data_IF_777234581893
#
_entry.id   IF_777234581893
#
_cell.length_a   1.000
_cell.length_b   1.000
_cell.length_c   1.000
_cell.angle_alpha   90.00
_cell.angle_beta   90.00
_cell.angle_gamma   90.00
#
_symmetry.space_group_name_H-M   'P 1'
#
loop_
_entity.id
_entity.type
_entity.pdbx_description
1 polymer ?
#
# COMPACT_ATOMS: atom_id res chain seq x y z
N UNK A 1 4.04 12.75 20.85
CA UNK A 1 4.09 11.79 20.34
C UNK A 1 3.84 10.28 20.64
N UNK A 2 3.66 9.94 21.74
CA UNK A 2 3.54 8.63 22.44
C UNK A 2 1.30 8.24 21.94
N UNK A 3 0.52 9.55 22.10
CA UNK A 3 -0.60 9.38 22.05
C UNK A 3 -0.66 9.15 20.43
N UNK A 4 0.17 9.61 19.55
CA UNK A 4 0.09 8.92 18.23
C UNK A 4 0.49 7.94 17.78
N UNK A 5 1.25 7.41 18.21
CA UNK A 5 1.74 5.88 18.37
C UNK A 5 0.71 5.03 18.76
N UNK A 6 -0.18 5.28 19.37
CA UNK A 6 -1.19 4.62 20.03
C UNK A 6 -2.34 4.47 18.92
N UNK A 7 -2.68 5.66 18.56
CA UNK A 7 -3.77 5.93 17.70
C UNK A 7 -3.07 4.65 16.19
N UNK A 8 -2.24 5.00 15.48
CA UNK A 8 -2.12 4.19 14.17
C UNK A 8 -2.08 2.84 15.22
N UNK A 9 -1.25 2.21 15.72
CA UNK A 9 -0.98 0.84 15.96
C UNK A 9 -2.88 0.24 16.78
N UNK A 10 -3.46 1.02 17.46
CA UNK A 10 -4.96 0.69 17.71
C UNK A 10 -5.69 0.42 16.50
N UNK A 11 -5.76 1.88 15.99
CA UNK A 11 -6.67 1.86 14.59
C UNK A 11 -6.37 0.78 13.57
N UNK A 12 -5.12 0.16 13.14
CA UNK A 12 -4.21 -0.54 12.46
C UNK A 12 -4.56 -2.12 12.60
N UNK A 13 -4.62 -2.03 14.15
CA UNK A 13 -5.29 -3.52 14.38
C UNK A 13 -7.16 -3.94 14.70
N UNK A 14 -7.38 -2.59 14.80
CA UNK A 14 -8.72 -2.88 14.48
C UNK A 14 -9.56 -2.71 13.32
N UNK A 15 -8.73 -2.61 11.82
CA UNK A 15 -8.98 -2.87 10.90
C UNK A 15 -8.65 -3.82 10.30
N UNK A 16 -7.30 -4.46 10.74
CA UNK A 16 -6.51 -5.79 10.48
C UNK A 16 -7.38 -6.78 11.28
N UNK A 17 -7.77 -7.27 12.28
CA UNK A 17 -8.74 -7.83 13.00
C UNK A 17 -10.21 -7.71 12.46
N UNK A 18 -10.57 -6.56 12.31
CA UNK A 18 -11.62 -6.30 11.66
C UNK A 18 -12.12 -7.49 10.01
N UNK A 19 -10.74 -7.49 9.14
CA UNK A 19 -10.79 -8.01 7.71
C UNK A 19 -11.14 -9.87 8.18
N UNK A 20 -10.44 -9.90 9.39
CA UNK A 20 -10.51 -11.40 9.91
C UNK A 20 -11.39 -11.51 10.44
N UNK A 21 -12.44 -10.67 11.11
CA UNK A 21 -13.80 -10.97 11.65
C UNK A 21 -14.40 -11.17 10.37
N UNK A 22 -14.43 -10.24 9.42
CA UNK A 22 -15.24 -10.39 8.30
C UNK A 22 -14.96 -11.51 7.42
N UNK A 23 -13.92 -12.30 7.43
CA UNK A 23 -13.59 -13.28 6.94
C UNK A 23 -13.97 -14.58 7.48
N UNK A 24 -14.03 -14.35 8.56
CA UNK A 24 -15.05 -15.79 8.81
C UNK A 24 -16.21 -15.54 9.25
N UNK A 25 -16.84 -14.60 9.54
CA UNK A 25 -18.25 -14.24 9.49
C UNK A 25 -18.82 -14.75 7.73
N UNK A 26 -18.24 -14.37 6.88
CA UNK A 26 -18.18 -14.87 5.45
C UNK A 26 -18.54 -16.19 5.42
N UNK A 27 -17.41 -16.97 6.18
CA UNK A 27 -17.14 -18.38 5.46
C UNK A 27 -18.16 -18.93 6.94
N UNK A 28 -18.57 -18.20 7.62
CA UNK A 28 -19.57 -19.13 8.49
C UNK A 28 -21.29 -18.80 8.60
N UNK A 29 -21.30 -17.73 7.89
CA UNK A 29 -22.50 -16.77 8.17
C UNK A 29 -22.94 -16.26 6.62
N UNK A 30 -22.46 -16.22 5.97
CA UNK A 30 -22.42 -15.70 4.66
C UNK A 30 -21.89 -16.26 3.46
N UNK A 31 -22.54 -17.16 3.14
CA UNK A 31 -22.11 -18.52 2.13
C UNK A 31 -20.78 -18.31 1.48
N UNK A 32 -19.83 -18.07 2.44
CA UNK A 32 -18.27 -17.61 1.82
C UNK A 32 -18.60 -15.76 1.54
N UNK A 33 -19.78 -15.07 0.96
CA UNK A 33 -19.61 -13.33 0.94
C UNK A 33 -18.74 -12.57 2.35
N UNK A 34 -17.46 -12.57 2.43
CA UNK A 34 -17.06 -11.69 3.35
C UNK A 34 -17.48 -10.19 3.37
N UNK A 35 -17.90 -9.82 1.96
CA UNK A 35 -18.33 -8.58 2.13
C UNK A 35 -19.30 -8.23 2.32
N UNK A 36 -20.54 -9.06 2.76
CA UNK A 36 -21.40 -9.09 3.12
C UNK A 36 -21.67 -8.43 4.81
N UNK A 37 -20.14 -8.87 5.12
CA UNK A 37 -20.12 -8.18 6.97
C UNK A 37 -19.71 -6.78 6.83
N UNK A 38 -19.88 -6.23 5.86
CA UNK A 38 -19.44 -4.34 5.43
C UNK A 38 -20.55 -3.96 5.29
N UNK A 39 -21.75 -4.72 5.01
CA UNK A 39 -23.15 -3.74 4.43
C UNK A 39 -23.85 -2.21 5.39
N UNK A 40 -23.30 -3.10 6.73
CA UNK A 40 -24.15 -2.56 7.88
C UNK A 40 -23.00 -0.61 8.01
N UNK A 41 -21.95 -0.91 7.59
CA UNK A 41 -20.92 0.44 7.17
C UNK A 41 -20.67 1.09 5.54
N UNK A 42 -20.70 0.12 4.67
CA UNK A 42 -20.84 0.91 3.46
C UNK A 42 -21.92 0.59 2.52
N UNK A 43 -23.32 0.26 3.19
CA UNK A 43 -24.38 0.24 2.31
C UNK A 43 -24.32 -1.31 1.71
N UNK A 44 -25.94 -1.84 1.32
CA UNK A 44 -26.05 -3.13 0.79
C UNK A 44 -26.07 -2.95 -0.88
N UNK A 45 -26.11 -4.20 -1.31
CA UNK A 45 -26.58 -3.78 -3.09
C UNK A 45 -27.76 -3.98 -3.31
N UNK A 46 -28.79 -4.24 -2.09
CA UNK A 46 -30.56 -3.89 -2.36
C UNK A 46 -30.73 -2.53 -2.10
N UNK A 47 -30.02 -1.53 -1.64
CA UNK A 47 -29.65 -0.07 -1.53
C UNK A 47 -29.38 0.70 -2.36
N UNK A 48 -28.35 0.20 -3.40
CA UNK A 48 -28.04 0.61 -4.58
C UNK A 48 -28.86 0.38 -5.75
N UNK A 49 -29.36 -0.95 -5.78
CA UNK A 49 -30.43 -1.50 -7.07
C UNK A 49 -31.81 -0.73 -6.19
N UNK A 50 -32.25 -0.57 -5.10
CA UNK A 50 -33.44 0.63 -5.00
C UNK A 50 -32.93 1.90 -5.35
N UNK A 51 -31.83 2.68 -5.23
CA UNK A 51 -31.53 3.93 -5.59
C UNK A 51 -31.44 3.97 -7.49
N UNK A 52 -31.15 3.02 -7.74
CA UNK A 52 -30.93 3.57 -9.28
C UNK A 52 -31.63 2.43 -9.92
N UNK A 53 -32.74 1.65 -9.53
CA UNK A 53 -33.71 1.03 -10.39
C UNK A 53 -33.18 0.18 -11.35
N UNK A 54 -31.91 -0.60 -10.78
CA UNK A 54 -31.45 -1.43 -11.95
C UNK A 54 -31.48 -0.59 -13.55
N UNK A 55 -30.81 0.45 -13.34
CA UNK A 55 -30.84 0.91 -14.48
C UNK A 55 -28.91 1.45 -14.82
N UNK A 56 -28.74 0.95 -16.19
CA UNK A 56 -27.60 1.67 -16.49
C UNK A 56 -27.34 3.20 -16.55
N UNK A 57 -26.47 4.00 -16.38
CA UNK A 57 -26.58 5.84 -15.62
C UNK A 57 -26.77 6.14 -17.19
N UNK A 58 -27.40 6.86 -17.47
CA UNK A 58 -27.67 7.60 -18.51
C UNK A 58 -26.94 8.52 -18.92
N UNK A 59 -26.52 9.00 -19.93
CA UNK A 59 -25.66 10.11 -20.41
C UNK A 59 -26.27 11.76 -19.38
N UNK A 60 -24.91 12.03 -19.28
CA UNK A 60 -25.00 13.29 -18.36
C UNK A 60 -25.24 13.11 -16.81
N UNK A 61 -25.63 11.41 -16.66
CA UNK A 61 -26.12 11.64 -15.36
C UNK A 61 -24.57 11.64 -14.06
N UNK A 62 -23.74 12.27 -14.38
CA UNK A 62 -22.04 12.23 -13.88
C UNK A 62 -22.31 14.24 -13.86
N UNK A 63 -23.16 14.76 -14.51
CA UNK A 63 -23.34 16.25 -14.67
C UNK A 63 -24.17 16.65 -13.43
N UNK A 64 -25.17 16.17 -13.66
CA UNK A 64 -26.40 16.08 -12.73
C UNK A 64 -25.85 16.23 -11.46
N UNK A 65 -25.24 14.87 -11.46
CA UNK A 65 -25.36 14.07 -10.27
C UNK A 65 -24.43 15.64 -9.38
N UNK A 66 -23.13 16.06 -9.76
CA UNK A 66 -22.16 16.90 -9.30
C UNK A 66 -23.00 18.08 -9.37
N UNK A 67 -23.98 18.50 -10.03
CA UNK A 67 -24.55 19.66 -9.94
C UNK A 67 -25.52 19.45 -8.90
N UNK A 68 -26.17 18.78 -8.95
CA UNK A 68 -27.49 18.34 -7.62
C UNK A 68 -26.78 18.31 -6.10
N UNK A 69 -25.67 17.67 -5.90
CA UNK A 69 -24.98 17.60 -4.83
C UNK A 69 -23.97 18.90 -4.49
N UNK A 70 -23.81 19.93 -5.35
CA UNK A 70 -23.42 21.22 -5.04
C UNK A 70 -24.24 22.09 -4.38
N UNK A 71 -25.40 21.74 -4.84
CA UNK A 71 -26.48 22.67 -4.91
C UNK A 71 -27.01 22.44 -3.47
N UNK A 72 -27.14 20.87 -3.50
CA UNK A 72 -27.32 20.39 -1.69
C UNK A 72 -26.63 20.08 -0.66
N UNK A 73 -25.83 20.36 -0.73
CA UNK A 73 -24.35 20.36 -0.01
C UNK A 73 -22.98 21.31 0.14
N UNK A 74 -23.43 22.88 -0.78
CA UNK A 74 -22.41 24.18 -0.80
C UNK A 74 -21.11 23.93 -0.32
N UNK A 75 -21.42 23.50 1.25
CA UNK A 75 -20.20 23.84 2.17
C UNK A 75 -19.36 22.79 2.26
N UNK A 76 -19.67 21.59 1.64
CA UNK A 76 -18.45 20.26 1.65
C UNK A 76 -17.82 20.28 0.75
N UNK A 77 -16.64 20.14 1.10
CA UNK A 77 -15.63 19.83 -0.50
C UNK A 77 -16.15 18.34 -0.72
N UNK A 78 -16.28 18.60 -2.50
CA UNK A 78 -16.29 16.84 -2.71
C UNK A 78 -15.07 16.29 -2.86
N UNK A 79 -14.40 15.25 -2.16
CA UNK A 79 -13.08 14.65 -2.05
C UNK A 79 -12.94 13.38 -3.37
N UNK A 80 -14.17 12.47 -3.79
CA UNK A 80 -13.73 11.62 -4.94
C UNK A 80 -14.92 11.60 -5.35
N UNK A 81 -15.05 11.40 -6.68
CA UNK A 81 -16.26 11.05 -7.90
C UNK A 81 -15.91 9.37 -7.89
N UNK A 82 -16.92 9.00 -8.25
CA UNK A 82 -16.30 7.53 -8.74
C UNK A 82 -17.67 6.74 -9.45
N UNK A 83 -17.53 5.98 -10.64
CA UNK A 83 -18.71 4.94 -11.03
C UNK A 83 -17.89 3.82 -10.81
N UNK A 84 -18.97 3.23 -10.06
CA UNK A 84 -18.93 1.94 -8.90
C UNK A 84 -20.05 0.93 -10.46
N UNK A 85 -19.22 -0.44 -10.26
CA UNK A 85 -19.89 -1.52 -11.08
C UNK A 85 -19.78 -0.92 -12.61
N UNK A 86 -18.99 -0.54 -13.24
CA UNK A 86 -18.88 -0.11 -14.35
C UNK A 86 -19.21 -1.36 -15.41
N UNK A 87 -20.38 -1.06 -16.68
CA UNK A 87 -20.62 -2.18 -17.58
C UNK A 87 -21.50 -3.00 -16.64
N UNK A 88 -22.07 -2.88 -15.67
CA UNK A 88 -23.00 -3.97 -14.98
C UNK A 88 -24.27 -3.31 -14.83
N UNK A 89 -25.27 -4.05 -14.81
CA UNK A 89 -27.02 -3.50 -14.60
C UNK A 89 -26.79 -2.45 -13.11
N UNK A 90 -25.95 -3.19 -12.22
CA UNK A 90 -25.97 -2.20 -11.11
C UNK A 90 -24.67 -1.07 -10.88
N UNK A 91 -24.59 -0.44 -12.61
CA UNK A 91 -23.57 0.42 -12.39
C UNK A 91 -24.14 2.03 -11.45
N UNK A 92 -23.42 2.67 -10.56
CA UNK A 92 -23.49 3.59 -10.42
C UNK A 92 -23.19 4.69 -9.69
N UNK A 93 -22.95 6.15 -9.61
CA UNK A 93 -22.38 7.06 -8.94
C UNK A 93 -22.49 7.28 -7.79
N UNK A 94 -20.91 7.31 -7.15
CA UNK A 94 -21.13 7.61 -5.68
C UNK A 94 -19.73 8.98 -5.92
N UNK A 95 -20.69 10.14 -4.69
CA UNK A 95 -19.66 11.18 -4.63
C UNK A 95 -19.35 11.78 -3.18
N UNK A 96 -18.24 11.23 -2.73
CA UNK A 96 -17.92 11.86 -1.11
C UNK A 96 -17.20 12.83 -0.86
N UNK A 97 -18.00 13.69 -0.09
CA UNK A 97 -18.34 15.15 0.52
C UNK A 97 -17.29 14.67 1.98
N UNK A 98 -16.78 15.64 2.13
CA UNK A 98 -16.15 15.66 3.61
C UNK A 98 -16.18 16.73 4.48
N UNK A 99 -17.31 16.22 5.52
CA UNK A 99 -17.98 16.66 6.36
C UNK A 99 -16.98 17.56 7.41
N UNK A 100 -17.28 18.66 7.84
CA UNK A 100 -16.50 19.90 8.72
C UNK A 100 -16.34 18.99 10.24
N UNK A 101 -15.31 19.09 10.73
CA UNK A 101 -15.34 18.38 12.38
C UNK A 101 -16.15 17.37 12.50
N UNK A 102 -15.53 16.40 11.39
CA UNK A 102 -15.63 14.70 11.12
C UNK A 102 -14.47 14.26 11.30
N UNK A 103 -14.32 13.12 12.42
CA UNK A 103 -13.10 11.86 11.96
C UNK A 103 -13.53 11.05 10.94
N UNK A 104 -14.44 10.85 10.45
CA UNK A 104 -15.01 10.12 9.45
C UNK A 104 -13.77 10.48 8.06
N UNK A 105 -13.77 9.49 7.13
CA UNK A 105 -12.74 9.56 5.74
C UNK A 105 -13.79 10.87 5.13
N UNK A 106 -15.51 10.39 5.10
CA UNK A 106 -16.39 11.15 4.33
C UNK A 106 -17.65 10.49 4.15
N UNK A 107 -18.51 11.67 3.48
CA UNK A 107 -19.94 11.02 3.33
C UNK A 107 -19.76 10.90 2.07
N UNK A 108 -20.39 9.89 1.78
CA UNK A 108 -21.20 9.08 0.29
C UNK A 108 -22.44 9.51 0.25
N UNK A 109 -22.57 9.72 -0.72
CA UNK A 109 -23.92 10.11 -1.45
C UNK A 109 -24.24 9.11 -2.82
N UNK A 110 -25.83 9.01 -2.70
CA UNK A 110 -25.99 7.96 -3.59
C UNK A 110 -26.87 9.02 -4.58
N UNK A 111 -26.98 8.35 -6.15
CA UNK A 111 -27.73 8.85 -7.11
C UNK A 111 -28.57 8.25 -7.43
N UNK A 112 -29.18 8.32 -8.65
CA UNK A 112 -29.86 7.28 -9.38
C UNK A 112 -29.71 7.31 -10.78
N UNK A 113 -29.92 6.53 -11.88
CA UNK A 113 -29.26 6.34 -13.20
C UNK A 113 -29.16 7.58 -13.54
N UNK A 114 -29.98 8.79 -13.72
CA UNK A 114 -30.43 10.49 -13.95
C UNK A 114 -29.06 11.45 -13.69
N UNK A 115 -28.55 10.51 -12.09
CA UNK A 115 -27.93 11.53 -11.56
C UNK A 115 -29.03 12.65 -10.63
N UNK A 116 -30.17 12.11 -10.15
CA UNK A 116 -30.42 12.82 -9.44
C UNK A 116 -30.31 12.08 -7.63
N UNK A 117 -30.25 13.15 -6.92
CA UNK A 117 -29.31 12.63 -5.10
C UNK A 117 -30.81 11.71 -5.17
N UNK A 118 -30.19 10.81 -4.19
CA UNK A 118 -31.35 9.94 -3.18
C UNK A 118 -30.66 9.80 -2.07
N UNK A 119 -29.74 10.26 -1.65
CA UNK A 119 -29.71 10.42 -0.07
C UNK A 119 -28.15 9.93 -0.18
N UNK A 120 -27.73 10.40 1.40
CA UNK A 120 -26.36 9.53 1.99
C UNK A 120 -26.40 8.24 2.31
N UNK A 121 -25.17 8.02 2.52
CA UNK A 121 -25.14 6.16 3.44
C UNK A 121 -24.96 6.83 4.80
N UNK A 122 -25.07 8.08 5.35
CA UNK A 122 -25.37 8.43 6.89
C UNK A 122 -23.86 7.54 7.64
N UNK A 123 -22.64 8.22 6.75
CA UNK A 123 -21.31 7.32 7.70
C UNK A 123 -20.65 8.80 8.39
N UNK A 124 -21.60 10.00 8.31
CA UNK A 124 -20.84 10.57 9.23
C UNK A 124 -22.02 11.00 10.72
N UNK A 125 -23.25 11.03 10.30
CA UNK A 125 -24.31 11.08 11.02
C UNK A 125 -25.35 9.72 11.12
N UNK A 126 -25.07 8.77 11.00
CA UNK A 126 -26.02 7.36 11.38
C UNK A 126 -25.34 7.08 12.76
N UNK A 127 -25.48 5.62 13.13
CA UNK A 127 -25.15 4.60 14.08
C UNK A 127 -23.86 5.01 14.40
N UNK A 128 -23.49 4.77 15.73
CA UNK A 128 -22.54 5.36 16.38
C UNK A 128 -21.25 4.44 15.96
N UNK A 129 -21.65 3.04 15.72
CA UNK A 129 -20.58 1.95 15.29
C UNK A 129 -19.80 2.43 14.18
N UNK A 130 -21.18 3.01 12.69
CA UNK A 130 -21.09 3.15 11.37
C UNK A 130 -19.77 4.52 11.63
N UNK A 131 -19.83 5.54 12.05
CA UNK A 131 -19.29 6.18 12.79
C UNK A 131 -17.90 6.53 13.25
N UNK A 132 -17.86 5.06 13.73
CA UNK A 132 -16.14 4.75 14.60
C UNK A 132 -15.79 4.24 13.44
N UNK A 133 -16.24 2.77 12.89
CA UNK A 133 -15.57 2.41 12.11
C UNK A 133 -15.07 3.47 10.59
N UNK A 134 -15.98 4.19 10.04
CA UNK A 134 -15.26 5.49 8.94
C UNK A 134 -14.55 6.39 9.94
N UNK A 135 -14.27 6.21 11.08
CA UNK A 135 -13.26 7.44 11.40
C UNK A 135 -12.12 6.66 11.96
N UNK A 136 -11.56 5.43 12.12
CA UNK A 136 -10.70 4.65 11.93
C UNK A 136 -9.55 4.42 10.23
N UNK A 137 -9.90 5.03 9.20
CA UNK A 137 -9.45 5.54 8.47
C UNK A 137 -8.49 7.10 8.67
N UNK A 138 -9.24 7.62 8.52
CA UNK A 138 -8.71 8.93 8.89
C UNK A 138 -7.97 9.05 9.87
N UNK A 139 -8.01 8.36 11.06
CA UNK A 139 -7.17 8.34 12.42
C UNK A 139 -5.82 7.36 11.79
N UNK A 140 -6.30 6.42 11.08
CA UNK A 140 -4.85 5.18 11.00
C UNK A 140 -3.79 5.85 10.02
N UNK A 141 -4.63 6.21 8.74
CA UNK A 141 -3.91 7.00 8.01
C UNK A 141 -3.09 8.60 8.14
N UNK A 142 -3.77 9.19 9.28
CA UNK A 142 -2.89 10.18 9.58
C UNK A 142 -3.55 11.84 8.79
N UNK A 143 -4.84 11.53 8.03
CA UNK A 143 -5.30 12.37 7.33
C UNK A 143 -6.42 14.22 7.88
N UNK A 144 -6.46 13.54 9.00
CA UNK A 144 -6.99 14.54 9.80
C UNK A 144 -6.16 16.07 10.45
N UNK A 145 -4.71 16.25 10.56
CA UNK A 145 -4.07 17.20 10.53
C UNK A 145 -2.89 17.79 9.64
N UNK A 146 -3.35 17.15 8.38
CA UNK A 146 -3.13 17.96 7.30
C UNK A 146 -1.13 17.70 7.25
N UNK A 147 -0.30 18.26 6.74
CA UNK A 147 0.89 17.69 6.47
C UNK A 147 1.85 17.62 7.76
N UNK A 148 1.89 18.41 8.41
CA UNK A 148 2.40 17.90 10.01
C UNK A 148 1.81 16.43 10.52
N UNK A 149 0.89 16.54 10.29
CA UNK A 149 0.77 15.00 10.90
C UNK A 149 0.92 13.68 10.06
N UNK A 150 1.20 13.79 8.54
CA UNK A 150 1.75 13.06 7.73
C UNK A 150 3.13 12.88 8.06
N UNK A 151 3.98 13.74 8.00
CA UNK A 151 4.90 13.52 8.56
C UNK A 151 4.93 12.98 9.47
N UNK A 152 4.24 13.34 10.81
CA UNK A 152 4.71 12.08 11.84
C UNK A 152 4.72 10.66 11.36
N UNK A 153 3.36 10.39 10.77
CA UNK A 153 3.17 9.28 10.63
C UNK A 153 3.88 8.53 9.62
N UNK A 154 4.56 9.60 8.41
CA UNK A 154 5.84 9.05 7.88
C UNK A 154 6.76 8.01 8.36
N UNK A 155 6.91 9.27 9.35
CA UNK A 155 8.30 9.02 10.47
C UNK A 155 8.05 7.53 11.53
N UNK A 156 7.04 7.41 11.57
CA UNK A 156 6.08 6.60 12.88
C UNK A 156 6.35 5.24 12.04
N UNK A 157 5.99 5.43 10.47
CA UNK A 157 5.43 4.11 9.93
C UNK A 157 7.13 3.55 9.45
N UNK A 158 7.90 4.45 9.10
CA UNK A 158 9.36 4.17 9.01
C UNK A 158 10.01 3.37 10.19
N UNK A 159 9.76 4.23 11.20
CA UNK A 159 10.22 3.32 12.05
C UNK A 159 9.78 2.01 12.81
N UNK A 160 8.58 2.04 12.26
CA UNK A 160 8.03 0.96 12.58
C UNK A 160 8.65 -0.36 11.58
N UNK A 161 8.74 -0.14 10.37
CA UNK A 161 9.51 -0.80 8.99
C UNK A 161 11.56 -1.52 9.29
N UNK A 162 11.41 0.04 10.55
CA UNK A 162 12.91 -0.47 11.18
C UNK A 162 13.32 -1.40 11.62
N UNK A 163 12.37 -0.96 13.03
CA UNK A 163 12.13 -1.94 13.88
C UNK A 163 11.65 -3.92 13.65
N UNK A 164 10.85 -3.51 12.94
CA UNK A 164 10.26 -5.04 12.63
C UNK A 164 11.51 -5.99 11.80
N UNK A 165 12.57 -4.94 11.01
CA UNK A 165 13.76 -5.23 10.13
C UNK A 165 14.73 -6.04 11.01
N UNK A 166 15.04 -4.87 12.15
CA UNK A 166 15.88 -5.26 12.84
C UNK A 166 15.59 -6.07 14.23
N UNK A 167 14.43 -6.03 14.46
CA UNK A 167 13.73 -7.14 15.98
C UNK A 167 14.29 -8.38 15.32
N UNK A 168 14.04 -8.77 14.28
CA UNK A 168 14.23 -10.20 13.41
C UNK A 168 15.61 -10.29 13.23
N UNK A 169 16.63 -9.37 12.66
CA UNK A 169 18.07 -9.66 12.63
C UNK A 169 18.79 -9.64 14.03
N UNK A 170 17.83 -8.87 15.15
CA UNK A 170 18.57 -9.11 16.47
C UNK A 170 18.61 -10.77 17.22
N UNK A 171 17.51 -10.91 16.76
CA UNK A 171 16.70 -12.46 17.37
C UNK A 171 17.91 -13.37 16.59
N UNK A 172 17.47 -13.18 15.36
CA UNK A 172 18.49 -14.33 14.44
C UNK A 172 20.10 -14.55 15.13
N UNK A 173 20.95 -13.20 15.25
CA UNK A 173 22.11 -13.23 15.85
C UNK A 173 22.17 -13.63 16.92
N UNK A 174 21.08 -13.39 17.67
CA UNK A 174 21.12 -13.63 19.16
C UNK A 174 21.17 -15.41 19.47
N UNK A 175 20.11 -15.61 18.33
CA UNK A 175 19.90 -17.59 18.05
C UNK A 175 20.84 -17.97 18.04
N UNK A 176 21.63 -17.71 16.87
CA UNK A 176 22.78 -17.96 16.43
C UNK A 176 23.99 -18.19 18.08
N UNK A 177 23.97 -17.58 18.16
CA UNK A 177 24.72 -16.55 19.97
C UNK A 177 24.54 -18.07 20.60
N UNK A 178 22.97 -18.43 20.95
CA UNK A 178 23.02 -19.26 21.74
C UNK A 178 22.90 -21.03 21.52
N UNK A 179 23.87 -20.87 19.94
CA UNK A 179 23.87 -21.97 19.75
C UNK A 179 23.42 -23.05 18.59
N UNK A 180 22.23 -22.53 18.31
CA UNK A 180 20.64 -22.15 17.22
C UNK A 180 20.92 -21.17 15.79
N UNK A 181 22.09 -21.02 14.83
CA UNK A 181 22.32 -20.67 14.12
C UNK A 181 21.10 -21.06 13.30
N UNK A 182 20.05 -19.89 12.64
CA UNK A 182 19.50 -20.06 11.39
C UNK A 182 19.70 -19.74 10.14
N UNK A 183 20.89 -19.81 9.60
CA UNK A 183 21.50 -18.88 8.57
C UNK A 183 20.09 -18.61 7.12
N UNK A 184 19.98 -20.06 6.89
CA UNK A 184 18.68 -19.73 5.62
C UNK A 184 17.42 -18.70 5.70
N UNK A 185 16.62 -18.74 7.01
CA UNK A 185 16.25 -17.95 7.82
C UNK A 185 16.64 -16.39 7.61
N UNK A 186 17.71 -16.49 7.84
CA UNK A 186 18.34 -15.12 8.02
C UNK A 186 18.63 -14.65 6.68
N UNK A 187 18.72 -15.54 5.53
CA UNK A 187 19.11 -15.06 4.43
C UNK A 187 17.60 -14.84 3.48
N UNK A 188 16.63 -15.61 3.86
CA UNK A 188 15.21 -15.34 3.55
C UNK A 188 14.98 -14.17 3.71
N UNK A 189 14.94 -13.93 5.01
CA UNK A 189 14.54 -12.61 5.66
C UNK A 189 15.06 -11.33 5.14
N UNK A 190 16.84 -11.23 4.65
CA UNK A 190 17.71 -10.15 4.20
C UNK A 190 16.97 -10.33 2.57
N UNK A 191 16.59 -11.02 1.89
CA UNK A 191 15.96 -11.29 0.39
C UNK A 191 14.68 -10.76 0.76
N UNK A 192 13.70 -10.88 1.95
CA UNK A 192 12.36 -10.16 2.13
C UNK A 192 12.49 -8.75 2.03
N UNK A 193 13.27 -8.21 2.93
CA UNK A 193 13.41 -7.31 3.32
C UNK A 193 14.21 -6.34 2.36
N UNK A 194 14.78 -6.61 1.47
CA UNK A 194 15.40 -5.74 0.46
C UNK A 194 14.79 -6.02 -0.74
N UNK A 195 14.66 -7.06 -1.16
CA UNK A 195 13.90 -8.17 -2.46
C UNK A 195 12.42 -7.31 -2.87
N UNK A 196 11.29 -7.56 -1.55
CA UNK A 196 10.96 -6.94 -1.93
C UNK A 196 9.89 -5.24 -2.55
N UNK A 197 10.88 -4.04 -2.06
CA UNK A 197 10.91 -3.16 -2.36
C UNK A 197 11.48 -3.39 -3.66
N UNK A 198 12.26 -4.28 -4.07
CA UNK A 198 13.16 -3.90 -5.34
C UNK A 198 12.44 -4.64 -6.58
N UNK A 199 11.68 -5.77 -6.21
CA UNK A 199 10.39 -6.33 -6.93
C UNK A 199 9.45 -4.74 -7.00
N UNK A 200 8.74 -4.71 -6.01
CA UNK A 200 7.90 -3.66 -6.45
C UNK A 200 8.21 -2.35 -7.53
N UNK A 201 9.58 -2.01 -7.17
CA UNK A 201 10.32 -0.83 -8.28
C UNK A 201 10.61 -1.46 -9.92
N UNK A 202 11.30 -3.13 -9.54
CA UNK A 202 11.05 -4.06 -11.18
C UNK A 202 9.92 -4.34 -11.66
N UNK A 203 8.71 -4.30 -11.02
CA UNK A 203 7.21 -4.72 -11.78
C UNK A 203 6.97 -3.58 -12.01
N UNK A 204 7.18 -2.17 -11.71
CA UNK A 204 6.83 -1.11 -12.25
C UNK A 204 7.54 -1.03 -13.77
N UNK A 205 8.85 -1.17 -13.33
CA UNK A 205 9.00 -0.45 -14.71
C UNK A 205 9.48 -1.69 -15.91
N UNK A 206 9.25 -3.11 -15.61
CA UNK A 206 8.39 -4.11 -16.41
C UNK A 206 7.08 -3.53 -16.79
N UNK A 207 6.03 -3.98 -16.21
CA UNK A 207 4.94 -4.00 -16.22
C UNK A 207 4.23 -2.51 -17.22
N UNK A 208 5.06 -1.48 -16.83
CA UNK A 208 5.06 -0.17 -17.94
C UNK A 208 5.32 0.07 -19.08
N UNK A 209 6.85 -0.72 -19.48
CA UNK A 209 7.27 -1.35 -20.39
C UNK A 209 7.08 -2.55 -21.72
N UNK A 210 6.48 -3.40 -20.88
CA UNK A 210 5.75 -4.42 -21.58
C UNK A 210 4.56 -4.45 -21.35
N UNK A 211 3.50 -4.15 -20.87
CA UNK A 211 2.33 -3.91 -20.47
C UNK A 211 2.02 -5.57 -19.47
N UNK A 212 3.21 -6.70 -18.84
CA UNK A 212 2.62 -7.18 -18.30
C UNK A 212 2.00 -7.18 -16.91
N UNK A 213 1.10 -8.54 -16.45
CA UNK A 213 0.78 -8.25 -15.69
C UNK A 213 1.42 -8.21 -13.95
N UNK A 214 1.27 -6.73 -13.29
CA UNK A 214 2.28 -6.19 -12.13
C UNK A 214 1.95 -7.54 -11.42
N UNK A 215 0.62 -7.90 -10.64
CA UNK A 215 0.65 -9.22 -9.62
C UNK A 215 1.25 -10.74 -10.21
N UNK A 216 1.51 -10.63 -11.20
CA UNK A 216 2.18 -12.07 -11.60
C UNK A 216 3.85 -11.87 -11.80
N UNK A 217 3.88 -10.41 -12.13
CA UNK A 217 5.16 -9.71 -12.30
C UNK A 217 6.59 -9.74 -10.92
N UNK A 218 5.86 -9.72 -10.09
CA UNK A 218 5.73 -9.52 -8.52
C UNK A 218 5.97 -10.53 -7.49
N UNK A 219 4.70 -11.41 -7.69
CA UNK A 219 4.76 -12.64 -6.97
C UNK A 219 5.69 -13.77 -7.62
N UNK A 220 5.97 -13.50 -9.16
CA UNK A 220 6.80 -14.66 -9.76
C UNK A 220 8.25 -14.20 -9.38
N UNK A 221 8.91 -12.88 -9.69
CA UNK A 221 9.59 -12.38 -9.14
C UNK A 221 10.43 -12.74 -7.38
N UNK A 222 9.52 -12.60 -6.80
CA UNK A 222 9.08 -13.04 -5.40
C UNK A 222 9.49 -14.34 -5.05
N UNK A 223 8.78 -15.43 -5.73
CA UNK A 223 9.11 -16.65 -5.56
C UNK A 223 10.40 -16.98 -6.15
N UNK A 224 10.35 -16.31 -7.08
CA UNK A 224 12.10 -16.50 -8.02
C UNK A 224 13.17 -16.34 -6.54
N UNK A 225 13.27 -15.89 -6.31
CA UNK A 225 14.06 -14.79 -5.64
C UNK A 225 14.36 -15.94 -3.74
N UNK A 226 13.17 -16.01 -3.20
CA UNK A 226 12.78 -17.51 -2.31
C UNK A 226 13.72 -18.41 -3.33
N UNK A 227 13.19 -19.06 -4.07
CA UNK A 227 13.61 -20.50 -4.57
C UNK A 227 15.31 -20.27 -4.99
N UNK A 228 15.44 -19.17 -6.20
CA UNK A 228 17.15 -19.41 -6.35
C UNK A 228 17.94 -19.19 -4.86
N UNK A 229 17.51 -18.20 -3.46
CA UNK A 229 18.22 -18.24 -2.35
C UNK A 229 18.37 -20.04 -1.49
N UNK A 230 16.97 -20.71 -2.16
CA UNK A 230 17.02 -22.23 -1.31
C UNK A 230 17.96 -22.92 -2.12
N UNK A 231 17.96 -22.15 -3.14
CA UNK A 231 18.66 -24.23 -4.37
C UNK A 231 19.55 -23.79 -4.80
N UNK A 232 20.43 -22.69 -4.94
CA UNK A 232 21.54 -22.27 -5.47
C UNK A 232 22.93 -22.03 -4.24
N UNK A 233 24.19 -22.80 -4.35
CA UNK A 233 24.57 -23.18 -3.58
C UNK A 233 25.37 -21.68 -3.12
N UNK A 234 25.36 -21.17 -4.22
CA UNK A 234 26.07 -19.66 -4.27
C UNK A 234 25.61 -18.91 -3.38
N UNK A 235 24.15 -18.88 -3.25
CA UNK A 235 23.20 -18.41 -2.55
C UNK A 235 22.69 -18.70 -0.66
N UNK A 236 22.99 -19.85 -0.98
CA UNK A 236 22.24 -20.99 0.61
C UNK A 236 23.44 -20.68 1.04
N UNK A 237 24.77 -20.92 1.18
CA UNK A 237 26.14 -21.13 1.43
C UNK A 237 26.69 -19.48 1.96
N UNK A 238 26.00 -18.61 0.98
CA UNK A 238 26.83 -17.24 0.77
C UNK A 238 26.61 -16.65 2.42
N UNK A 239 27.94 -15.67 2.86
CA UNK A 239 27.77 -14.94 3.67
C UNK A 239 26.40 -14.24 3.61
N UNK A 240 25.75 -13.73 4.75
CA UNK A 240 24.48 -13.01 4.90
C UNK A 240 25.02 -11.54 4.59
N UNK A 241 25.90 -11.19 4.55
CA UNK A 241 26.76 -9.93 4.16
C UNK A 241 26.63 -9.55 2.57
N UNK A 242 27.26 -10.71 2.25
CA UNK A 242 26.99 -10.84 0.70
C UNK A 242 25.39 -11.09 0.15
N UNK A 243 24.73 -11.53 1.04
CA UNK A 243 23.16 -11.54 0.65
C UNK A 243 22.95 -10.05 0.51
N UNK A 244 23.07 -9.60 1.48
CA UNK A 244 22.58 -8.03 1.37
C UNK A 244 22.88 -7.34 0.34
N UNK A 245 24.26 -7.21 0.24
CA UNK A 245 25.30 -6.75 -0.94
C UNK A 245 24.39 -7.05 -2.28
N UNK A 246 24.11 -7.99 -2.54
CA UNK A 246 23.24 -8.16 -3.68
C UNK A 246 22.20 -7.82 -3.94
N UNK A 247 21.33 -7.82 -2.96
CA UNK A 247 19.69 -7.22 -2.42
C UNK A 247 19.53 -5.80 -2.48
N UNK A 248 21.14 -4.81 -1.92
CA UNK A 248 20.97 -3.40 -2.02
C UNK A 248 21.23 -3.33 -3.31
N UNK A 249 22.14 -3.81 -3.90
CA UNK A 249 22.27 -3.61 -5.44
C UNK A 249 21.39 -3.61 -6.86
N UNK A 250 20.34 -4.86 -6.22
CA UNK A 250 19.32 -5.15 -6.94
C UNK A 250 18.01 -4.08 -6.90
N UNK A 251 17.94 -3.66 -5.52
CA UNK A 251 16.86 -2.78 -4.83
C UNK A 251 16.97 -1.28 -5.57
N UNK A 252 18.44 -1.03 -5.59
CA UNK A 252 19.39 0.48 -6.10
C UNK A 252 18.86 0.68 -7.99
N UNK A 253 19.29 -0.84 -8.56
CA UNK A 253 19.34 -1.18 -9.94
C UNK A 253 17.75 -0.75 -10.57
N UNK A 254 16.70 -1.74 -9.66
CA UNK A 254 15.35 -1.26 -10.07
C UNK A 254 14.89 -0.24 -9.99
N UNK A 255 15.47 0.67 -8.48
CA UNK A 255 14.74 2.25 -8.37
C UNK A 255 15.05 2.75 -9.51
N UNK A 256 16.75 2.71 -10.45
CA UNK A 256 17.15 3.16 -11.35
C UNK A 256 16.31 3.08 -12.84
N UNK A 257 16.18 1.87 -12.92
CA UNK A 257 15.07 0.97 -13.87
C UNK A 257 13.58 1.70 -14.00
N UNK A 258 13.22 1.73 -12.78
CA UNK A 258 11.52 2.70 -12.65
C UNK A 258 11.62 3.77 -13.07
N UNK A 259 12.28 4.37 -12.81
CA UNK A 259 13.25 5.81 -13.03
C UNK A 259 13.02 6.04 -14.62
N UNK A 260 14.00 5.05 -15.10
CA UNK A 260 14.42 5.23 -16.45
C UNK A 260 13.16 4.42 -17.01
N UNK A 261 11.96 3.50 -17.00
CA UNK A 261 11.07 3.34 -17.47
C UNK A 261 9.89 4.70 -17.30
N UNK A 262 9.55 5.03 -16.29
CA UNK A 262 8.84 6.28 -16.41
C UNK A 262 8.81 7.44 -17.32
N UNK A 263 10.71 7.84 -17.25
CA UNK A 263 10.73 8.74 -18.57
C UNK A 263 11.08 8.71 -19.89
N UNK A 264 11.05 7.17 -20.14
CA UNK A 264 10.83 6.20 -21.21
C UNK A 264 9.58 6.49 -22.01
N UNK A 265 8.53 6.13 -21.13
CA UNK A 265 7.15 6.12 -21.42
C UNK A 265 6.34 7.44 -21.85
N UNK A 266 6.63 8.32 -20.35
CA UNK A 266 5.90 9.84 -20.25
C UNK A 266 6.99 10.93 -20.62
N UNK A 267 7.99 11.27 -20.84
CA UNK A 267 8.85 11.54 -21.02
C UNK A 267 8.00 13.62 -20.66
N UNK A 268 7.86 12.97 -19.20
CA UNK A 268 7.22 13.79 -18.24
C UNK A 268 8.21 14.40 -17.09
N UNK A 269 8.52 15.83 -17.62
CA UNK A 269 9.61 16.63 -16.51
C UNK A 269 8.63 17.52 -15.64
N UNK A 270 7.19 17.08 -15.04
CA UNK A 270 6.34 18.01 -14.27
C UNK A 270 7.25 18.15 -12.97
N UNK A 271 6.74 19.58 -12.15
CA UNK A 271 7.81 19.62 -11.08
C UNK A 271 6.94 18.39 -10.21
N UNK A 272 6.21 17.47 -10.04
CA UNK A 272 5.44 16.08 -9.39
C UNK A 272 6.66 15.28 -9.65
N UNK A 273 6.86 15.24 -11.13
CA UNK A 273 7.52 13.88 -11.48
C UNK A 273 8.78 13.87 -11.35
N UNK A 274 9.84 15.23 -11.48
CA UNK A 274 11.06 15.76 -11.17
C UNK A 274 11.15 15.66 -9.23
N UNK A 275 10.30 15.98 -8.56
CA UNK A 275 10.16 15.61 -6.96
C UNK A 275 10.17 14.08 -6.97
N UNK A 276 9.69 13.21 -7.55
CA UNK A 276 9.77 11.82 -6.95
C UNK A 276 10.88 11.45 -7.70
N UNK A 277 11.09 11.46 -9.40
CA UNK A 277 12.40 10.99 -9.69
C UNK A 277 13.76 11.42 -9.13
N UNK A 278 13.54 12.37 -8.78
CA UNK A 278 15.30 12.81 -8.15
C UNK A 278 15.28 11.88 -6.86
N UNK A 279 14.26 11.95 -5.77
CA UNK A 279 14.19 11.22 -4.71
C UNK A 279 14.78 9.31 -5.05
N UNK A 280 13.92 9.13 -5.89
CA UNK A 280 14.14 7.65 -6.65
C UNK A 280 15.81 7.48 -6.93
N UNK A 281 15.94 8.32 -7.53
CA UNK A 281 17.37 8.34 -8.36
C UNK A 281 18.40 8.24 -7.25
N UNK A 282 18.21 9.11 -6.05
CA UNK A 282 19.16 9.49 -4.95
C UNK A 282 19.32 8.52 -4.03
N UNK A 283 18.08 7.67 -4.03
CA UNK A 283 17.63 6.26 -3.31
C UNK A 283 18.48 5.19 -4.49
N UNK A 284 18.50 5.12 -5.23
CA UNK A 284 18.87 4.17 -6.23
C UNK A 284 20.56 4.15 -6.02
N UNK A 285 20.75 5.64 -6.24
CA UNK A 285 22.21 5.59 -6.10
C UNK A 285 23.02 5.02 -5.36
N UNK A 286 22.04 5.68 -3.84
CA UNK A 286 22.15 5.30 -2.44
C UNK A 286 22.76 4.20 -2.20
N UNK A 287 22.00 2.95 -2.50
CA UNK A 287 21.84 1.41 -2.19
C UNK A 287 23.14 1.15 -3.09
N UNK A 288 23.02 1.38 -4.74
CA UNK A 288 24.23 0.78 -5.30
C UNK A 288 25.63 1.18 -4.83
N UNK A 289 25.40 2.36 -4.42
CA UNK A 289 26.92 2.57 -3.85
C UNK A 289 27.00 2.05 -2.31
N UNK A 290 26.48 1.98 -1.36
CA UNK A 290 26.45 1.26 -0.78
C UNK A 290 26.87 -0.19 -0.89
N UNK A 291 26.83 -1.09 -1.95
CA UNK A 291 27.18 -2.17 -2.25
C UNK A 291 27.94 -2.56 -2.79
N UNK A 292 28.33 -1.33 -3.74
CA UNK A 292 29.67 -1.06 -4.12
C UNK A 292 31.16 -0.46 -3.12
N UNK A 293 30.68 0.04 -2.59
CA UNK A 293 31.15 0.11 -1.21
C UNK A 293 32.04 -1.17 -0.64
N UNK A 294 31.45 -1.95 -0.05
CA UNK A 294 31.33 -3.45 1.02
C UNK A 294 31.85 -4.07 -0.21
N UNK A 295 31.68 -4.23 -1.62
CA UNK A 295 32.90 -5.57 -2.18
C UNK A 295 34.14 -4.59 -1.97
N UNK A 296 34.25 -3.52 -2.09
CA UNK A 296 35.93 -2.84 -2.18
C UNK A 296 36.60 -3.73 -1.11
N UNK A 297 35.85 -2.77 0.49
CA UNK A 297 36.58 -3.47 1.53
C UNK A 297 36.76 -5.08 1.92
N UNK A 298 35.76 -5.85 1.17
CA UNK A 298 35.97 -7.08 0.99
C UNK A 298 36.90 -8.02 0.06
N UNK A 299 37.21 -6.87 -0.92
CA UNK A 299 38.43 -7.60 -1.63
C UNK A 299 39.53 -7.28 -1.20
N UNK A 300 40.11 -6.00 -0.95
CA UNK A 300 41.05 -5.24 0.48
C UNK A 300 41.49 -6.24 1.43
N UNK A 301 40.40 -6.58 2.36
CA UNK A 301 40.63 -7.15 3.15
C UNK A 301 40.96 -9.05 3.02
N UNK A 302 40.89 -9.84 1.62
CA UNK A 302 41.46 -10.86 0.87
C UNK A 302 42.96 -10.59 0.46
N UNK A 303 42.93 -9.28 0.00
CA UNK A 303 44.07 -9.32 -0.73
C UNK A 303 45.36 -9.42 0.45
N UNK A 304 44.69 -8.54 1.52
CA UNK A 304 45.94 -8.57 2.36
C UNK A 304 46.07 -9.78 3.35
N UNK A 305 45.07 -10.76 3.18
CA UNK A 305 45.32 -12.20 3.63
C UNK A 305 46.50 -12.98 2.98
N UNK A 306 46.38 -12.29 1.75
CA UNK A 306 47.26 -13.40 1.02
C UNK A 306 48.45 -12.87 0.75
N UNK A 307 49.02 -11.70 0.94
CA UNK A 307 50.02 -11.09 0.88
C UNK A 307 51.18 -11.49 2.74
N UNK A 308 50.78 -12.01 3.31
CA UNK A 308 51.19 -12.88 4.42
C UNK A 308 51.00 -14.39 4.33
#
# INVERSE_FOLDING_TARGET
MAGLCLIITLTGTAIGLGQLVALVMGALYYDGNSLKAYEPIFGSPAEISAATGDKPLEDGAMINAITNLKAAQPDQPMTFIAIRMVGTPTEFIEITTKPHQRLVYGEAWRFDAKGNLKGSYHISDGPAGRQVAASLYDLHFGSFGGWPVKLIYAVLGFGLTVMIAAGMDIWLIKSAEKGKPHPLIHRLWTVLIYGAPAMIAATFAIAMSTGANPVAVFWGGMALMAVITLISPRFSDAPIAEVSRLMRLALGLSLLAMVSAHQATHMSFTTAALQVNIVLVLLGLGFALTAARGWLTARKAMMLQIGQ
#
